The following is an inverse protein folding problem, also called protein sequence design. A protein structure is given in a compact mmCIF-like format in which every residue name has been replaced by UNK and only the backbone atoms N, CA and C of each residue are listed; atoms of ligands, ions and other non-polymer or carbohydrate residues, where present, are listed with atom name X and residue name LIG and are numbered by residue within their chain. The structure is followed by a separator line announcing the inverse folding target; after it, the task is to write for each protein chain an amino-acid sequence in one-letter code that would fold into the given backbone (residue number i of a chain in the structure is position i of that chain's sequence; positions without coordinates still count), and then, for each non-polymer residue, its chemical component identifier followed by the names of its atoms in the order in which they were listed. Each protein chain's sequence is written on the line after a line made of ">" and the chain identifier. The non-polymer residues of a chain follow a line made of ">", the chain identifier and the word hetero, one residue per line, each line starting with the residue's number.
data_IF_563897500387
#
_entry.id   IF_563897500387
#
_cell.length_a   1.000
_cell.length_b   1.000
_cell.length_c   1.000
_cell.angle_alpha   90.00
_cell.angle_beta   90.00
_cell.angle_gamma   90.00
#
_symmetry.space_group_name_H-M   'P 1'
#
loop_
_entity.id
_entity.type
_entity.pdbx_description
1 polymer ?
#
# COMPACT_ATOMS: atom_id res chain seq x y z
N UNK A 1 -3.34 10.63 4.28
CA UNK A 1 -3.01 11.56 5.54
C UNK A 1 -3.59 11.58 6.72
N UNK A 2 -5.37 11.34 6.11
CA UNK A 2 -6.60 11.76 7.29
C UNK A 2 -6.38 10.72 8.22
N UNK A 3 -6.21 9.25 8.16
CA UNK A 3 -6.28 8.20 9.29
C UNK A 3 -5.09 8.40 10.34
N UNK A 4 -3.90 8.82 9.71
CA UNK A 4 -2.50 8.50 9.95
C UNK A 4 -2.55 9.79 11.05
N UNK A 5 -3.17 10.84 11.05
CA UNK A 5 -3.08 12.20 11.68
C UNK A 5 -4.15 11.92 12.73
N UNK A 6 -5.36 11.08 12.81
CA UNK A 6 -5.89 11.24 14.04
C UNK A 6 -5.50 10.11 14.82
N UNK A 7 -4.67 9.28 14.54
CA UNK A 7 -3.97 8.19 15.74
C UNK A 7 -3.17 8.68 16.87
N UNK A 8 -3.20 10.13 16.86
CA UNK A 8 -2.59 10.57 17.90
C UNK A 8 -1.04 10.78 18.02
N UNK A 9 -0.31 10.99 19.25
CA UNK A 9 1.12 11.32 19.44
C UNK A 9 1.47 9.98 19.77
N UNK A 10 1.31 8.46 19.75
CA UNK A 10 1.85 7.27 19.53
C UNK A 10 2.85 6.86 18.16
N UNK A 11 1.57 7.93 17.19
CA UNK A 11 2.23 7.59 15.35
C UNK A 11 3.02 8.99 14.99
N UNK A 12 3.38 9.80 15.98
CA UNK A 12 4.07 11.22 15.75
C UNK A 12 5.04 10.90 14.73
N UNK A 13 5.82 9.58 15.06
CA UNK A 13 7.39 9.25 14.37
C UNK A 13 6.80 8.87 12.50
N UNK A 14 5.85 8.05 12.69
CA UNK A 14 5.13 7.76 11.11
C UNK A 14 4.67 8.76 10.82
N UNK A 15 4.20 9.64 11.40
CA UNK A 15 3.15 11.27 11.00
C UNK A 15 4.61 12.00 10.38
N UNK A 16 5.60 12.26 10.75
CA UNK A 16 7.02 12.89 10.42
C UNK A 16 7.29 12.26 9.03
N UNK A 17 8.04 10.97 9.25
CA UNK A 17 8.48 9.90 7.78
C UNK A 17 7.08 9.87 6.72
N UNK A 18 5.92 10.07 7.32
CA UNK A 18 4.94 10.25 5.59
C UNK A 18 4.89 11.46 5.22
N UNK A 19 5.31 12.66 5.81
CA UNK A 19 5.23 14.12 5.87
C UNK A 19 7.25 14.18 4.81
N UNK A 20 7.62 13.59 4.66
CA UNK A 20 8.97 14.04 3.68
C UNK A 20 9.16 14.30 2.52
N UNK A 21 9.48 15.61 2.00
CA UNK A 21 9.21 16.12 0.84
C UNK A 21 9.40 14.75 -0.42
N UNK A 22 10.13 13.67 -0.40
CA UNK A 22 10.27 12.24 -1.33
C UNK A 22 8.99 11.29 -1.07
N UNK A 23 8.07 11.75 -1.25
CA UNK A 23 6.52 11.75 -1.13
C UNK A 23 5.73 11.93 -1.72
N UNK A 24 5.33 11.59 -3.04
CA UNK A 24 3.82 12.39 -3.71
C UNK A 24 3.22 11.67 -3.17
N UNK A 25 2.50 13.39 -2.56
CA UNK A 25 0.80 12.91 -2.34
C UNK A 25 0.18 13.13 -2.96
N UNK A 26 -0.87 12.22 -3.49
CA UNK A 26 -2.17 12.07 -4.14
C UNK A 26 -3.41 12.78 -3.72
N UNK A 27 -4.32 13.44 -3.85
CA UNK A 27 -5.10 14.22 -3.59
C UNK A 27 -6.24 13.03 -4.09
N UNK A 28 -7.35 12.94 -3.00
CA UNK A 28 -8.49 12.31 -2.82
C UNK A 28 -9.51 13.17 -2.68
N UNK A 29 -10.75 12.66 -3.51
CA UNK A 29 -11.83 13.38 -3.86
C UNK A 29 -13.50 12.90 -3.49
N UNK A 30 -12.96 11.75 -2.58
CA UNK A 30 -14.11 10.98 -1.48
C UNK A 30 -13.91 12.02 -0.47
N UNK A 31 -15.44 11.80 0.33
CA UNK A 31 -15.83 12.58 1.94
C UNK A 31 -15.34 11.24 2.99
N UNK A 32 -14.80 11.75 4.00
CA UNK A 32 -13.97 10.67 4.94
C UNK A 32 -12.36 10.31 4.81
N UNK A 33 -11.93 9.80 5.91
CA UNK A 33 -10.51 9.11 5.46
C UNK A 33 -10.35 7.82 5.76
N UNK A 34 -11.22 6.59 5.46
CA UNK A 34 -11.02 5.53 5.36
C UNK A 34 -10.32 4.72 4.20
N UNK A 35 -9.09 4.63 4.65
CA UNK A 35 -8.06 4.35 3.52
C UNK A 35 -7.94 3.35 2.72
N UNK A 36 -8.45 2.20 3.33
CA UNK A 36 -8.55 1.24 2.71
C UNK A 36 -9.94 1.07 1.37
N UNK A 37 -10.75 1.63 1.48
CA UNK A 37 -11.88 2.40 0.40
C UNK A 37 -11.30 3.03 -0.28
N UNK A 38 -10.43 4.04 -0.07
CA UNK A 38 -9.99 5.43 -0.84
C UNK A 38 -8.98 4.39 -1.43
N UNK A 39 -7.79 3.08 -1.21
CA UNK A 39 -6.60 2.39 -1.91
C UNK A 39 -7.80 1.62 -2.80
N UNK A 40 -8.34 0.78 -2.52
CA UNK A 40 -9.17 0.00 -3.16
C UNK A 40 -9.95 0.81 -4.69
N UNK A 41 -10.79 1.86 -3.98
CA UNK A 41 -11.26 2.17 -5.37
C UNK A 41 -9.90 3.03 -6.74
N UNK A 42 -8.80 3.56 -5.52
CA UNK A 42 -8.20 4.14 -6.84
C UNK A 42 -7.24 2.94 -7.87
N UNK A 43 -6.67 1.75 -6.99
CA UNK A 43 -6.49 0.73 -7.67
C UNK A 43 -7.36 -0.45 -8.45
N UNK A 44 -8.44 0.13 -8.36
CA UNK A 44 -9.51 -0.35 -9.29
C UNK A 44 -9.44 0.58 -10.96
N UNK A 45 -9.68 1.64 -10.38
CA UNK A 45 -9.75 2.69 -11.55
C UNK A 45 -8.59 3.20 -12.33
N UNK A 46 -7.09 2.61 -11.86
CA UNK A 46 -6.02 2.86 -12.14
C UNK A 46 -5.18 1.55 -11.28
N UNK A 47 -4.66 0.66 -12.88
CA UNK A 47 -3.95 -0.52 -12.31
C UNK A 47 -2.50 0.59 -12.61
N UNK A 48 -1.86 1.37 -11.96
CA UNK A 48 -0.52 1.44 -12.36
C UNK A 48 0.16 1.86 -10.85
N UNK A 49 -0.26 0.93 -10.01
CA UNK A 49 0.44 1.05 -8.39
C UNK A 49 0.63 0.15 -7.74
N UNK A 50 1.58 -0.45 -7.04
CA UNK A 50 2.02 -1.18 -6.10
C UNK A 50 1.17 -0.62 -4.46
N UNK A 51 0.18 -1.76 -4.22
CA UNK A 51 -0.28 -1.54 -2.38
C UNK A 51 0.58 -2.27 -1.41
N UNK A 52 1.18 -0.87 -0.84
CA UNK A 52 2.11 -1.38 0.14
C UNK A 52 0.98 -1.61 1.59
N UNK A 53 0.61 -2.57 1.65
CA UNK A 53 0.12 -3.39 3.35
C UNK A 53 0.40 -4.00 4.22
N UNK A 54 0.23 -4.44 5.38
CA UNK A 54 0.58 -5.61 6.04
C UNK A 54 -0.65 -6.34 6.54
N UNK A 55 -2.17 -5.09 6.23
CA UNK A 55 -3.24 -5.30 7.03
C UNK A 55 -4.43 -6.94 5.74
N UNK A 56 -4.35 -7.83 6.40
CA UNK A 56 -4.93 -8.95 6.22
C UNK A 56 -6.28 -8.96 5.26
N UNK A 57 -7.24 -7.79 5.73
CA UNK A 57 -8.42 -7.74 5.21
C UNK A 57 -8.41 -6.82 3.83
N UNK A 58 -7.39 -6.16 4.10
CA UNK A 58 -7.17 -5.41 2.57
C UNK A 58 -6.31 -6.10 1.56
N UNK A 59 -5.25 -7.04 1.88
CA UNK A 59 -4.86 -7.75 0.84
C UNK A 59 -5.88 -8.90 0.90
N UNK A 60 -6.61 -9.40 0.89
CA UNK A 60 -7.96 -9.88 0.41
C UNK A 60 -8.55 -9.03 -0.07
N UNK A 61 -9.32 -8.15 -0.18
CA UNK A 61 -9.92 -7.04 -1.39
C UNK A 61 -8.88 -6.61 -1.98
N UNK A 62 -7.82 -6.51 -1.95
CA UNK A 62 -6.63 -6.36 -2.95
C UNK A 62 -6.14 -7.52 -3.81
N UNK A 63 -6.15 -8.68 -3.21
CA UNK A 63 -6.26 -10.01 -4.22
C UNK A 63 -7.16 -10.04 -5.44
N UNK A 64 -8.32 -9.28 -4.94
CA UNK A 64 -10.24 -9.73 -6.25
C UNK A 64 -8.96 -9.00 -7.20
N UNK A 65 -8.88 -7.59 -7.48
CA UNK A 65 -8.38 -6.63 -8.43
C UNK A 65 -7.13 -7.70 -8.87
N UNK A 66 -7.43 -7.87 -10.65
CA UNK A 66 -5.94 -7.94 -11.34
C UNK A 66 -5.36 -6.78 -12.04
N UNK A 67 -4.00 -7.30 -11.71
CA UNK A 67 -2.74 -6.84 -12.17
C UNK A 67 -2.35 -5.38 -10.88
N UNK A 68 -2.62 -6.19 -9.91
CA UNK A 68 -2.38 -5.30 -8.72
C UNK A 68 -1.63 -5.64 -7.92
N UNK A 69 0.05 -5.86 -8.15
CA UNK A 69 0.70 -6.13 -6.85
C UNK A 69 0.67 -5.84 -5.28
N UNK A 70 0.90 -6.35 -4.37
CA UNK A 70 1.08 -6.37 -3.40
C UNK A 70 2.42 -6.24 -2.53
N UNK A 71 3.04 -5.05 -2.04
CA UNK A 71 3.77 -5.18 -0.64
C UNK A 71 3.89 -4.66 0.40
N UNK A 72 4.57 -6.07 1.27
CA UNK A 72 4.50 -5.84 2.38
C UNK A 72 5.62 -6.27 3.47
N UNK A 73 5.87 -6.36 4.42
CA UNK A 73 6.83 -6.51 5.36
C UNK A 73 6.86 -8.22 6.12
N UNK A 74 8.32 -9.24 5.34
CA UNK A 74 8.19 -10.10 5.95
C UNK A 74 9.54 -10.54 6.15
N UNK A 75 9.98 -11.32 7.10
CA UNK A 75 11.34 -11.21 7.59
C UNK A 75 12.31 -10.31 7.96
N UNK A 76 11.87 -9.04 8.22
CA UNK A 76 12.84 -7.58 8.03
C UNK A 76 13.24 -7.39 6.67
N UNK A 77 12.29 -7.62 5.56
CA UNK A 77 12.76 -7.32 4.28
C UNK A 77 11.20 -6.98 3.55
N UNK A 78 11.26 -6.38 2.65
CA UNK A 78 9.98 -6.26 1.67
C UNK A 78 9.74 -7.41 1.04
N UNK A 79 8.68 -8.00 0.51
CA UNK A 79 8.01 -8.60 0.54
C UNK A 79 7.46 -8.03 -0.70
N UNK A 80 7.24 -8.64 -2.01
CA UNK A 80 6.36 -8.68 -3.08
C UNK A 80 5.34 -9.30 -3.33
N UNK A 81 4.04 -9.36 -3.68
CA UNK A 81 3.04 -10.42 -4.11
C UNK A 81 2.26 -10.48 -5.37
N UNK A 82 2.56 -11.05 -6.41
CA UNK A 82 1.88 -10.79 -8.04
C UNK A 82 2.62 -9.63 -8.90
N UNK A 83 3.64 -9.38 -8.86
CA UNK A 83 4.79 -9.06 -9.66
C UNK A 83 4.98 -9.80 -10.47
N UNK A 84 4.39 -9.74 -11.72
CA UNK A 84 4.52 -10.33 -13.24
C UNK A 84 5.99 -10.63 -13.63
N UNK A 85 6.70 -9.42 -13.55
CA UNK A 85 8.21 -9.44 -14.02
C UNK A 85 9.16 -9.77 -13.08
N UNK A 86 8.26 -10.23 -11.57
CA UNK A 86 9.52 -11.39 -10.38
C UNK A 86 9.60 -12.96 -11.14
N UNK A 87 9.28 -13.28 -12.18
CA UNK A 87 9.33 -14.71 -12.90
C UNK A 87 9.58 -14.75 -13.63
N UNK A 88 10.86 -13.61 -13.75
CA UNK A 88 11.33 -14.19 -15.43
C UNK A 88 12.72 -14.62 -14.86
N UNK A 89 13.49 -14.05 -13.65
CA UNK A 89 14.26 -14.62 -13.30
C UNK A 89 14.38 -14.56 -11.83
N UNK A 90 14.49 -15.49 -10.89
CA UNK A 90 14.37 -15.75 -9.11
C UNK A 90 13.68 -17.13 -9.10
N UNK A 91 13.15 -17.76 -10.18
CA UNK A 91 13.21 -19.28 -9.24
C UNK A 91 14.34 -19.66 -8.64
N UNK A 92 14.92 -19.34 -7.54
CA UNK A 92 15.69 -19.54 -7.04
C UNK A 92 15.88 -18.67 -5.10
N UNK A 93 15.53 -19.92 -4.26
CA UNK A 93 16.15 -19.65 -3.13
C UNK A 93 16.45 -18.41 -2.20
N UNK A 94 15.15 -18.12 -1.45
CA UNK A 94 15.65 -17.67 0.03
C UNK A 94 14.85 -18.69 0.85
#
# INVERSE_FOLDING_TARGET
>A
MGELEKMGTQYRIALKVARDPRFERLPCTHKGTYADDCLVQRVTAHKCYIVATCDRDLKRRIRKIPGVPIMYLGNRKYQVERLPELGGAHGAIL
#
